data_IF_442791735438
#
_entry.id   IF_442791735438
#
_cell.length_a   1.000
_cell.length_b   1.000
_cell.length_c   1.000
_cell.angle_alpha   90.00
_cell.angle_beta   90.00
_cell.angle_gamma   90.00
#
_symmetry.space_group_name_H-M   'P 1'
#
loop_
_entity.id
_entity.type
_entity.pdbx_description
1 polymer ?
#
# COMPACT_ATOMS: atom_id res chain seq x y z
N UNK A 1 -0.05 41.50 66.53
CA UNK A 1 0.83 41.51 67.66
C UNK A 1 1.63 40.48 67.44
N UNK A 2 2.95 41.24 67.88
CA UNK A 2 3.64 40.43 68.03
C UNK A 2 4.59 39.35 67.31
N UNK A 3 5.97 39.41 67.18
CA UNK A 3 7.26 40.45 66.99
C UNK A 3 8.07 39.37 66.71
N UNK A 4 8.87 40.22 65.63
CA UNK A 4 10.25 39.53 65.09
C UNK A 4 11.18 38.88 66.25
N UNK A 5 12.02 38.18 65.73
CA UNK A 5 13.78 37.92 66.55
C UNK A 5 13.84 37.77 65.37
N UNK A 6 15.34 38.33 64.91
CA UNK A 6 16.59 38.43 63.94
C UNK A 6 17.36 37.60 64.79
N UNK A 7 18.39 37.00 64.30
CA UNK A 7 19.66 36.48 64.96
C UNK A 7 20.66 36.62 63.96
N UNK A 8 21.67 37.71 64.05
CA UNK A 8 22.86 37.38 63.27
C UNK A 8 23.78 36.44 63.46
N UNK A 9 24.78 36.56 62.92
CA UNK A 9 26.17 36.93 62.57
C UNK A 9 27.27 35.53 63.15
N UNK A 10 28.40 35.35 62.99
CA UNK A 10 29.20 35.88 61.48
C UNK A 10 29.93 34.78 61.21
N UNK A 11 30.57 35.56 59.95
CA UNK A 11 31.11 34.90 59.07
C UNK A 11 32.88 34.69 59.53
N UNK A 12 33.75 33.85 58.70
CA UNK A 12 35.40 33.39 58.69
C UNK A 12 35.55 33.08 57.26
N UNK A 13 36.76 33.39 57.08
CA UNK A 13 37.12 32.85 56.13
C UNK A 13 38.36 31.27 55.81
N UNK A 14 37.90 30.43 55.53
CA UNK A 14 38.60 29.79 55.11
C UNK A 14 38.80 28.97 53.99
N UNK A 15 40.13 29.71 53.30
CA UNK A 15 40.67 29.29 52.33
C UNK A 15 41.32 27.98 51.99
N UNK A 16 40.75 27.24 50.76
CA UNK A 16 41.08 25.84 50.76
C UNK A 16 41.38 26.19 49.23
N UNK A 17 42.92 25.91 49.11
CA UNK A 17 43.65 25.90 47.72
C UNK A 17 43.58 24.71 47.02
N UNK A 18 42.78 24.39 46.12
CA UNK A 18 42.78 23.19 45.38
C UNK A 18 43.18 23.23 44.16
N UNK A 19 44.39 22.44 44.01
CA UNK A 19 44.94 22.06 42.62
C UNK A 19 44.26 21.64 42.03
N UNK A 20 44.07 21.89 40.71
CA UNK A 20 43.35 21.68 39.43
C UNK A 20 44.29 20.51 39.11
N UNK A 21 44.44 19.40 38.71
CA UNK A 21 44.98 18.10 38.12
C UNK A 21 43.93 18.03 37.00
N UNK A 22 44.59 18.80 35.63
CA UNK A 22 44.44 18.37 34.34
C UNK A 22 44.27 16.70 33.97
N UNK A 23 43.32 15.79 34.08
CA UNK A 23 43.16 14.62 33.69
C UNK A 23 42.94 14.51 31.98
N UNK A 24 43.62 14.29 31.47
CA UNK A 24 43.24 14.53 29.68
C UNK A 24 42.41 12.86 29.70
N UNK A 25 41.27 13.36 29.78
CA UNK A 25 40.90 12.28 29.17
C UNK A 25 40.35 11.84 28.11
N UNK A 26 41.13 10.79 27.22
CA UNK A 26 40.52 10.52 26.37
C UNK A 26 39.20 9.72 26.17
N UNK A 27 37.94 11.17 25.75
CA UNK A 27 36.61 10.01 26.12
C UNK A 27 36.28 9.47 24.48
N UNK A 28 36.72 8.08 24.31
CA UNK A 28 36.15 7.65 23.69
C UNK A 28 34.82 7.60 23.04
N UNK A 29 34.19 8.73 22.20
CA UNK A 29 33.18 8.22 21.89
C UNK A 29 32.74 6.95 21.20
N UNK A 30 32.06 6.48 22.62
CA UNK A 30 31.42 5.28 21.72
C UNK A 30 29.94 5.76 21.06
N UNK A 31 30.47 5.89 19.39
CA UNK A 31 29.45 6.11 18.49
C UNK A 31 28.51 4.97 19.18
N UNK A 32 27.05 5.79 19.40
CA UNK A 32 26.45 4.71 19.67
C UNK A 32 25.86 4.43 17.79
N UNK A 33 26.42 3.32 16.79
CA UNK A 33 25.46 3.14 15.91
C UNK A 33 24.08 3.33 16.05
N UNK A 34 23.91 4.19 15.35
CA UNK A 34 22.08 4.33 15.25
C UNK A 34 21.59 2.99 14.62
N UNK A 35 21.75 1.70 15.47
CA UNK A 35 20.80 1.00 15.28
C UNK A 35 19.92 0.95 13.38
N UNK A 36 20.25 0.17 12.76
CA UNK A 36 19.65 0.39 11.27
C UNK A 36 17.58 -0.18 11.69
N UNK A 37 16.65 0.63 11.85
CA UNK A 37 15.36 0.45 12.27
C UNK A 37 15.34 -0.30 11.10
N UNK A 38 15.22 -1.99 10.98
CA UNK A 38 14.88 -2.87 10.26
C UNK A 38 13.11 -2.50 9.90
N UNK A 39 13.39 -2.93 8.54
CA UNK A 39 11.83 -2.46 7.68
C UNK A 39 10.77 -3.26 8.38
N UNK A 40 9.65 -2.90 8.92
CA UNK A 40 8.36 -4.12 9.40
C UNK A 40 8.30 -4.19 7.50
N UNK A 41 8.20 -6.00 8.83
CA UNK A 41 7.57 -6.98 7.26
C UNK A 41 6.14 -5.92 6.60
N UNK A 42 5.37 -5.73 7.16
CA UNK A 42 4.61 -4.95 6.46
C UNK A 42 5.23 -3.95 5.26
N UNK A 43 4.48 -4.29 3.68
CA UNK A 43 4.62 -3.48 2.86
C UNK A 43 4.96 -4.58 1.35
N UNK A 44 5.47 -4.19 0.16
CA UNK A 44 5.50 -5.15 -1.15
C UNK A 44 6.99 -5.65 -0.69
N UNK A 45 6.82 -7.47 -0.65
CA UNK A 45 7.99 -8.05 -1.64
C UNK A 45 7.93 -8.67 -2.69
N UNK A 46 8.76 -8.79 -3.52
CA UNK A 46 9.35 -9.38 -4.51
C UNK A 46 9.76 -10.69 -4.15
N UNK A 47 9.17 -11.53 -4.56
CA UNK A 47 9.99 -13.21 -3.97
C UNK A 47 10.87 -13.43 -5.55
N UNK A 48 12.00 -13.83 -4.74
CA UNK A 48 13.30 -14.66 -5.41
C UNK A 48 13.57 -15.39 -6.25
N UNK A 49 13.41 -16.72 -4.83
CA UNK A 49 13.80 -17.86 -4.93
C UNK A 49 12.79 -18.94 -3.89
N UNK A 50 12.59 -19.59 -3.77
CA UNK A 50 12.01 -21.03 -2.47
C UNK A 50 13.20 -21.66 -2.83
N UNK A 51 14.06 -22.18 -1.31
CA UNK A 51 14.26 -23.28 -1.34
C UNK A 51 13.80 -24.40 -0.64
N UNK A 52 13.85 -25.35 -0.77
CA UNK A 52 13.12 -26.80 -0.34
C UNK A 52 13.89 -28.14 -0.73
N UNK A 53 13.86 -28.95 -0.07
CA UNK A 53 14.60 -30.27 -0.16
C UNK A 53 15.98 -30.20 -0.89
N UNK A 54 16.89 -29.12 -0.13
CA UNK A 54 18.05 -28.62 -0.98
C UNK A 54 18.00 -28.15 -2.61
N UNK A 55 17.12 -27.92 -2.98
CA UNK A 55 16.69 -27.24 -4.11
C UNK A 55 16.33 -26.33 -4.33
N UNK A 56 16.51 -25.24 -5.24
CA UNK A 56 16.29 -23.44 -5.28
C UNK A 56 15.57 -23.49 -6.57
N UNK A 57 14.43 -23.34 -6.40
CA UNK A 57 13.49 -22.69 -7.30
C UNK A 57 13.49 -21.17 -7.62
N UNK A 58 13.85 -20.48 -8.91
CA UNK A 58 13.38 -19.20 -9.10
C UNK A 58 12.10 -19.09 -9.35
N UNK A 59 11.76 -17.60 -8.80
CA UNK A 59 10.63 -17.14 -8.83
C UNK A 59 10.57 -16.45 -10.41
N UNK A 60 8.80 -16.82 -10.80
CA UNK A 60 8.97 -16.03 -11.48
C UNK A 60 7.91 -14.34 -11.14
N UNK A 61 8.55 -13.52 -12.30
CA UNK A 61 8.43 -11.95 -12.19
C UNK A 61 7.13 -11.48 -11.36
N UNK A 62 6.19 -11.77 -11.81
CA UNK A 62 4.84 -12.37 -10.77
C UNK A 62 4.82 -12.35 -9.31
N UNK A 63 5.30 -13.19 -8.72
CA UNK A 63 5.26 -13.55 -7.55
C UNK A 63 5.91 -12.53 -6.88
N UNK A 64 4.76 -12.54 -5.99
CA UNK A 64 5.17 -11.50 -4.55
C UNK A 64 4.07 -11.54 -3.41
N UNK A 65 4.49 -10.81 -2.63
CA UNK A 65 3.84 -10.83 -1.44
C UNK A 65 3.74 -9.41 -0.87
N UNK A 66 2.15 -8.85 -0.33
CA UNK A 66 1.85 -7.63 -0.15
C UNK A 66 1.41 -7.64 1.29
N UNK A 67 2.25 -7.60 2.46
CA UNK A 67 1.82 -7.61 3.95
C UNK A 67 1.72 -6.75 4.62
N UNK A 68 -0.06 -6.32 4.69
CA UNK A 68 -1.04 -5.55 5.90
C UNK A 68 -0.61 -6.14 7.16
N UNK A 69 -1.23 -5.23 8.12
CA UNK A 69 -1.47 -5.42 9.41
C UNK A 69 -2.09 -6.86 10.00
N UNK A 70 -2.72 -7.29 9.35
CA UNK A 70 -3.52 -8.58 9.76
C UNK A 70 -3.76 -9.40 8.72
N UNK A 71 -3.65 -8.84 6.88
CA UNK A 71 -3.43 -9.77 5.58
C UNK A 71 -2.44 -9.75 4.96
N UNK A 72 -2.42 -10.88 4.37
CA UNK A 72 -1.43 -11.02 3.12
C UNK A 72 -2.61 -10.98 1.71
N UNK A 73 -1.91 -10.23 0.85
CA UNK A 73 -2.17 -10.58 -0.63
C UNK A 73 -0.99 -10.86 -1.38
N UNK A 74 -1.16 -11.57 -2.59
CA UNK A 74 0.14 -12.01 -2.85
C UNK A 74 -0.55 -12.56 -4.45
N UNK A 75 0.66 -13.06 -5.32
CA UNK A 75 0.62 -13.79 -6.06
C UNK A 75 1.72 -14.95 -6.62
N UNK A 76 1.70 -16.31 -6.39
CA UNK A 76 2.56 -16.96 -5.91
C UNK A 76 2.90 -17.51 -7.71
N UNK A 77 3.16 -16.69 -8.64
CA UNK A 77 3.81 -16.67 -9.85
C UNK A 77 2.86 -16.89 -10.82
N UNK A 78 1.18 -17.13 -11.21
CA UNK A 78 0.45 -16.91 -11.87
C UNK A 78 -0.97 -16.56 -11.32
N UNK A 79 -1.31 -17.34 -9.86
CA UNK A 79 -2.53 -17.26 -8.80
C UNK A 79 -2.14 -16.28 -8.11
N UNK A 80 -3.29 -15.36 -8.44
CA UNK A 80 -3.25 -14.01 -7.17
C UNK A 80 -3.68 -15.28 -5.47
N UNK A 81 -3.33 -14.89 -4.30
CA UNK A 81 -4.33 -15.11 -3.54
C UNK A 81 -3.99 -14.25 -1.88
N UNK A 82 -4.82 -14.61 -1.34
CA UNK A 82 -5.28 -13.84 0.09
C UNK A 82 -5.22 -14.92 0.70
N UNK A 83 -4.28 -14.49 2.22
CA UNK A 83 -4.03 -15.04 3.55
C UNK A 83 -4.05 -13.98 4.98
N UNK A 84 -4.62 -14.67 5.87
CA UNK A 84 -4.65 -14.20 7.47
C UNK A 84 -2.89 -14.44 7.75
N UNK A 85 -2.14 -13.01 7.94
CA UNK A 85 -1.24 -13.21 8.74
C UNK A 85 -1.00 -12.50 9.94
N UNK A 86 -0.51 -13.33 10.98
CA UNK A 86 -0.72 -12.97 12.28
C UNK A 86 0.89 -12.61 12.59
N UNK A 87 1.75 -11.81 12.95
CA UNK A 87 2.93 -11.56 13.34
C UNK A 87 3.49 -11.48 14.94
N UNK A 88 4.19 -12.47 15.47
CA UNK A 88 4.84 -12.40 16.75
C UNK A 88 5.96 -11.78 16.94
N UNK A 89 5.68 -10.24 17.01
CA UNK A 89 6.88 -9.36 17.19
C UNK A 89 7.76 -9.33 16.02
N UNK A 90 8.41 -9.46 15.80
CA UNK A 90 9.40 -9.01 14.51
C UNK A 90 10.16 -9.99 13.47
N UNK A 91 9.88 -11.22 14.41
CA UNK A 91 10.65 -12.64 14.29
C UNK A 91 9.91 -13.42 13.82
N UNK A 92 8.90 -13.95 13.97
CA UNK A 92 7.78 -14.53 13.43
C UNK A 92 6.83 -13.94 12.70
N UNK A 93 5.84 -14.67 11.61
CA UNK A 93 4.65 -14.82 11.07
C UNK A 93 4.12 -16.19 10.91
N UNK A 94 2.56 -15.94 11.97
CA UNK A 94 1.75 -17.46 11.60
C UNK A 94 0.87 -17.28 10.50
N UNK A 95 0.90 -17.64 9.53
CA UNK A 95 0.21 -17.64 8.04
C UNK A 95 -1.30 -18.94 7.61
N UNK A 96 -2.29 -17.82 7.58
CA UNK A 96 -2.94 -18.89 7.26
C UNK A 96 -3.88 -18.48 5.65
N UNK A 97 -3.78 -19.80 4.84
CA UNK A 97 -4.16 -19.58 3.44
C UNK A 97 -5.80 -19.02 3.55
N UNK A 98 -5.73 -18.71 2.63
CA UNK A 98 -7.40 -18.03 2.28
C UNK A 98 -8.25 -17.94 0.76
N UNK A 99 -8.28 -17.41 0.09
CA UNK A 99 -8.89 -17.63 -1.23
C UNK A 99 -7.79 -17.61 -2.32
N UNK A 100 -7.96 -18.70 -3.50
CA UNK A 100 -6.67 -17.93 -4.64
C UNK A 100 -7.65 -18.90 -6.01
N UNK A 101 -6.94 -17.63 -7.02
CA UNK A 101 -7.63 -18.23 -8.02
C UNK A 101 -6.72 -19.44 -8.88
N UNK A 102 -7.32 -19.98 -9.67
CA UNK A 102 -7.14 -20.96 -9.80
C UNK A 102 -7.01 -21.63 -11.26
N UNK A 103 -6.14 -20.82 -12.24
CA UNK A 103 -5.74 -20.67 -13.71
C UNK A 103 -4.51 -21.96 -14.08
N UNK A 104 -4.53 -22.85 -14.90
CA UNK A 104 -3.40 -23.07 -15.17
C UNK A 104 -2.40 -22.62 -15.80
N UNK A 105 -1.37 -22.78 -15.40
CA UNK A 105 0.02 -21.36 -16.00
C UNK A 105 1.33 -22.86 -15.86
N UNK A 106 2.69 -21.81 -16.81
CA UNK A 106 3.51 -22.99 -17.09
C UNK A 106 4.52 -23.50 -15.82
N UNK A 107 4.56 -22.36 -15.04
CA UNK A 107 5.03 -22.50 -13.58
C UNK A 107 4.63 -22.73 -12.26
N UNK A 108 3.74 -24.08 -12.85
CA UNK A 108 2.46 -24.88 -11.75
C UNK A 108 3.82 -25.06 -10.13
N UNK A 109 5.13 -25.79 -10.49
CA UNK A 109 6.06 -26.72 -9.48
C UNK A 109 6.21 -25.50 -8.47
N UNK A 110 6.53 -24.49 -9.54
CA UNK A 110 6.62 -22.93 -8.66
C UNK A 110 5.94 -22.68 -7.54
N UNK A 111 4.52 -22.29 -8.14
CA UNK A 111 3.32 -22.13 -6.73
C UNK A 111 3.15 -23.05 -6.31
N UNK A 112 2.89 -24.34 -6.92
CA UNK A 112 2.92 -25.29 -5.66
C UNK A 112 3.82 -25.55 -4.52
N UNK A 113 4.92 -25.31 -5.02
CA UNK A 113 6.17 -25.45 -3.87
C UNK A 113 5.86 -23.44 -2.52
N UNK A 114 5.23 -22.62 -3.66
CA UNK A 114 5.53 -21.70 -2.67
C UNK A 114 3.94 -21.23 -1.46
N UNK A 115 3.02 -22.17 -2.32
CA UNK A 115 1.57 -22.23 -1.66
C UNK A 115 1.82 -23.21 -0.42
N UNK A 116 2.30 -24.19 -0.75
CA UNK A 116 2.66 -25.29 0.56
C UNK A 116 3.92 -24.71 1.69
N UNK A 117 4.96 -23.60 1.08
CA UNK A 117 5.57 -23.11 2.31
C UNK A 117 5.20 -21.92 2.90
N UNK A 118 4.08 -21.39 2.17
CA UNK A 118 3.60 -19.67 2.66
C UNK A 118 2.65 -20.42 3.51
N UNK A 119 2.63 -21.27 4.64
CA UNK A 119 1.63 -21.49 5.35
C UNK A 119 2.51 -21.87 6.69
N UNK A 120 1.18 -21.82 7.66
CA UNK A 120 1.60 -22.31 9.02
C UNK A 120 2.70 -20.66 9.85
N UNK A 121 3.44 -21.10 11.11
CA UNK A 121 4.75 -20.58 11.54
C UNK A 121 5.45 -20.89 10.84
N UNK A 122 6.12 -18.95 10.40
CA UNK A 122 6.99 -18.87 9.74
C UNK A 122 8.06 -18.19 10.73
N UNK A 123 9.59 -18.54 10.73
CA UNK A 123 10.64 -17.67 11.06
C UNK A 123 10.97 -16.48 9.82
N UNK A 124 10.81 -15.16 10.31
CA UNK A 124 11.10 -14.34 9.85
C UNK A 124 12.98 -13.85 10.35
N UNK A 125 13.70 -13.73 8.87
CA UNK A 125 15.28 -12.81 9.01
C UNK A 125 15.27 -11.93 7.93
N UNK A 126 15.79 -11.14 8.62
CA UNK A 126 15.57 -9.79 7.94
C UNK A 126 16.97 -9.12 7.41
N UNK A 127 16.91 -8.78 6.54
CA UNK A 127 18.12 -7.56 5.86
C UNK A 127 17.16 -6.09 5.82
N UNK A 128 18.57 -4.95 5.42
CA UNK A 128 17.89 -3.54 5.21
C UNK A 128 16.93 -3.94 3.54
N UNK A 129 17.38 -4.70 2.51
CA UNK A 129 16.25 -4.53 1.68
C UNK A 129 15.92 -6.20 1.25
N UNK A 130 15.96 -7.09 2.60
CA UNK A 130 15.50 -8.55 2.54
C UNK A 130 14.89 -8.92 3.61
N UNK A 131 14.27 -9.88 2.99
CA UNK A 131 13.22 -10.88 4.12
C UNK A 131 13.69 -12.29 3.54
N UNK A 132 13.59 -13.09 4.24
CA UNK A 132 13.46 -14.44 4.24
C UNK A 132 12.31 -15.11 5.51
N UNK A 133 11.45 -15.65 4.80
CA UNK A 133 10.66 -16.62 5.68
C UNK A 133 11.42 -18.23 5.71
N UNK A 134 11.41 -18.59 6.72
CA UNK A 134 12.34 -19.90 7.12
C UNK A 134 10.97 -20.71 7.89
N UNK A 135 10.64 -21.90 7.68
CA UNK A 135 9.86 -23.41 7.95
C UNK A 135 10.40 -24.09 8.59
N UNK A 136 9.83 -24.29 10.03
CA UNK A 136 10.24 -25.28 10.56
C UNK A 136 11.38 -26.32 9.99
N UNK A 137 11.22 -26.52 9.20
CA UNK A 137 12.56 -28.51 8.54
C UNK A 137 13.51 -27.27 7.50
N UNK A 138 13.49 -25.75 7.86
CA UNK A 138 14.27 -24.88 6.85
C UNK A 138 14.31 -24.75 5.39
N UNK A 139 13.11 -25.07 4.92
CA UNK A 139 12.79 -24.15 4.35
C UNK A 139 12.69 -22.83 4.12
N UNK A 140 13.21 -22.16 2.78
CA UNK A 140 13.21 -20.91 2.43
C UNK A 140 11.81 -20.40 1.74
N UNK A 141 11.82 -19.06 2.10
CA UNK A 141 11.29 -17.90 0.97
C UNK A 141 12.08 -16.86 0.89
N UNK A 142 12.91 -16.35 -0.17
CA UNK A 142 14.07 -15.23 -0.17
C UNK A 142 13.09 -14.37 -1.04
N UNK A 143 13.38 -12.95 -0.31
CA UNK A 143 12.30 -11.86 -1.27
C UNK A 143 13.59 -10.89 -0.74
N UNK A 144 13.07 -9.85 -2.20
CA UNK A 144 13.63 -8.21 -2.17
C UNK A 144 12.43 -7.58 -1.80
N UNK A 145 12.97 -6.46 -1.24
CA UNK A 145 11.93 -4.73 -1.03
C UNK A 145 11.57 -4.82 -2.38
N UNK A 146 10.42 -5.16 -3.06
CA UNK A 146 9.97 -4.61 -4.34
C UNK A 146 9.59 -3.07 -3.91
N UNK A 147 9.94 -2.05 -4.48
CA UNK A 147 9.68 -0.61 -4.99
C UNK A 147 8.05 -0.39 -4.76
N UNK A 148 7.79 0.14 -4.06
CA UNK A 148 6.32 0.48 -4.10
C UNK A 148 6.37 0.94 -5.39
N UNK A 149 5.45 0.90 -6.50
CA UNK A 149 5.15 1.20 -7.85
C UNK A 149 4.65 2.76 -7.26
N UNK A 150 5.44 3.89 -7.99
CA UNK A 150 5.42 5.29 -7.88
C UNK A 150 3.62 4.81 -7.98
N UNK A 151 2.84 5.92 -7.20
CA UNK A 151 1.16 6.10 -7.53
C UNK A 151 1.24 6.76 -8.49
N UNK A 152 0.03 6.65 -9.50
CA UNK A 152 0.01 7.50 -11.16
C UNK A 152 -0.76 8.72 -10.26
N UNK A 153 0.34 9.56 -11.12
CA UNK A 153 -0.72 11.00 -10.55
C UNK A 153 -2.19 10.83 -10.79
N UNK A 154 -2.96 11.65 -10.04
CA UNK A 154 -4.34 11.76 -10.51
C UNK A 154 -4.41 12.68 -11.49
N UNK A 155 -3.89 13.31 -11.83
CA UNK A 155 -4.22 14.07 -12.90
C UNK A 155 -3.23 13.88 -14.30
N UNK A 156 -3.54 14.18 -15.24
CA UNK A 156 -2.68 13.69 -16.36
C UNK A 156 -2.77 12.87 -16.83
N UNK A 157 -3.13 11.97 -16.68
CA UNK A 157 -3.41 10.79 -16.74
C UNK A 157 -4.70 10.17 -17.13
N UNK A 158 -5.07 9.21 -18.43
CA UNK A 158 -6.26 8.23 -18.69
C UNK A 158 -6.53 7.38 -17.56
N UNK A 159 -7.56 7.65 -16.91
CA UNK A 159 -8.04 6.38 -16.38
C UNK A 159 -9.24 5.48 -16.79
N UNK A 160 -8.75 4.48 -17.08
CA UNK A 160 -9.41 3.34 -17.96
C UNK A 160 -10.93 2.78 -16.87
N UNK A 161 -12.14 2.69 -16.27
CA UNK A 161 -12.48 1.98 -15.35
C UNK A 161 -12.74 0.81 -15.53
N UNK A 162 -12.42 -0.11 -14.70
CA UNK A 162 -12.42 -1.33 -14.44
C UNK A 162 -13.52 -2.25 -13.70
N UNK A 163 -13.78 -1.73 -12.69
CA UNK A 163 -14.78 -1.83 -12.05
C UNK A 163 -16.08 -1.01 -11.47
N UNK A 164 -17.07 -1.18 -11.08
CA UNK A 164 -18.15 -0.28 -9.91
C UNK A 164 -18.13 -0.94 -8.67
N UNK A 165 -18.41 -0.46 -7.43
CA UNK A 165 -18.36 -0.36 -6.17
C UNK A 165 -19.80 -0.62 -5.57
N UNK A 166 -20.64 -1.10 -5.19
CA UNK A 166 -21.36 -1.20 -4.17
C UNK A 166 -21.67 -1.81 -2.76
N UNK A 167 -21.17 -0.42 -2.04
CA UNK A 167 -21.70 -1.46 -0.67
C UNK A 167 -19.66 -2.18 -0.61
N UNK A 168 -19.89 -2.77 0.03
CA UNK A 168 -19.03 -4.44 -0.06
C UNK A 168 -18.45 -4.99 -0.97
N UNK A 169 -19.75 -4.87 -2.52
CA UNK A 169 -19.42 -5.58 -3.72
C UNK A 169 -18.61 -5.04 -4.84
N UNK A 170 -17.59 -5.20 -5.05
CA UNK A 170 -16.93 -4.52 -6.37
C UNK A 170 -17.28 -5.92 -7.67
N UNK A 171 -17.93 -5.07 -8.92
CA UNK A 171 -18.15 -6.31 -9.75
C UNK A 171 -16.94 -4.96 -10.97
N UNK A 172 -16.53 -6.53 -11.64
CA UNK A 172 -15.97 -6.10 -13.11
C UNK A 172 -17.36 -5.50 -14.20
N UNK A 173 -17.11 -4.53 -15.12
CA UNK A 173 -17.33 -3.98 -15.96
C UNK A 173 -17.85 -5.13 -16.84
N UNK A 174 -19.36 -5.37 -17.18
CA UNK A 174 -19.87 -6.23 -18.55
C UNK A 174 -18.63 -5.89 -19.98
N UNK A 175 -19.03 -7.00 -20.40
CA UNK A 175 -17.83 -7.82 -21.73
C UNK A 175 -18.19 -6.42 -22.62
N UNK A 176 -19.60 -6.41 -22.79
CA UNK A 176 -19.89 -4.99 -23.86
C UNK A 176 -19.53 -3.96 -23.36
N UNK A 177 -19.24 -3.10 -22.29
CA UNK A 177 -18.73 -2.19 -21.56
C UNK A 177 -17.43 -2.45 -21.23
N UNK A 178 -16.45 -3.17 -21.29
CA UNK A 178 -14.71 -2.88 -20.97
C UNK A 178 -14.45 -2.23 -21.77
N UNK A 179 -13.10 -1.27 -21.17
CA UNK A 179 -12.55 -0.06 -22.09
C UNK A 179 -13.61 0.63 -22.46
N UNK A 180 -14.60 1.04 -22.46
CA UNK A 180 -15.51 1.97 -22.84
C UNK A 180 -15.57 3.30 -22.15
N UNK A 181 -15.39 3.13 -21.10
CA UNK A 181 -15.46 4.32 -19.90
C UNK A 181 -14.15 4.62 -18.90
N UNK A 182 -13.68 5.58 -19.59
CA UNK A 182 -12.45 6.52 -19.30
C UNK A 182 -12.41 8.01 -19.12
N UNK A 183 -11.54 8.21 -19.01
CA UNK A 183 -11.80 9.66 -18.20
C UNK A 183 -9.92 10.17 -17.78
N UNK A 184 -9.72 12.02 -18.16
CA UNK A 184 -8.72 12.28 -17.33
C UNK A 184 -9.22 13.29 -16.98
N UNK A 185 -8.57 13.47 -15.99
CA UNK A 185 -8.32 15.17 -15.05
C UNK A 185 -7.22 15.92 -15.06
N UNK A 186 -7.03 16.87 -16.03
CA UNK A 186 -6.11 17.75 -16.33
C UNK A 186 -5.81 18.49 -15.22
N UNK A 187 -4.33 19.28 -15.57
CA UNK A 187 -4.23 19.82 -14.01
C UNK A 187 -5.01 21.05 -13.57
N UNK A 188 -5.44 21.84 -14.08
CA UNK A 188 -6.85 22.65 -13.65
C UNK A 188 -8.11 22.32 -13.09
N UNK A 189 -8.13 20.85 -13.06
CA UNK A 189 -9.05 20.46 -12.45
C UNK A 189 -10.34 20.26 -13.65
N UNK A 190 -9.91 20.58 -14.83
CA UNK A 190 -11.13 20.10 -15.51
C UNK A 190 -10.91 18.59 -16.05
N UNK A 191 -12.20 18.14 -16.12
CA UNK A 191 -12.31 16.39 -16.91
C UNK A 191 -12.79 16.60 -18.49
N UNK A 192 -12.58 15.30 -19.00
CA UNK A 192 -12.98 14.97 -19.74
C UNK A 192 -12.96 13.24 -20.15
N UNK A 193 -13.53 12.96 -21.14
CA UNK A 193 -13.73 11.50 -21.63
C UNK A 193 -15.40 10.83 -21.81
N UNK A 194 -15.29 9.53 -21.62
CA UNK A 194 -16.50 8.61 -21.92
C UNK A 194 -17.23 7.96 -20.95
N UNK A 195 -18.07 7.93 -20.53
CA UNK A 195 -18.62 6.75 -20.07
C UNK A 195 -19.18 6.00 -19.44
N UNK A 196 -19.17 5.47 -20.90
CA UNK A 196 -19.01 4.32 -21.23
C UNK A 196 -19.83 4.38 -23.19
N UNK A 197 -20.70 5.01 -22.84
CA UNK A 197 -21.27 5.58 -24.72
C UNK A 197 -21.11 6.86 -24.87
N UNK A 198 -21.46 8.07 -24.14
CA UNK A 198 -21.46 9.51 -23.92
C UNK A 198 -20.05 10.16 -23.11
N UNK A 199 -19.52 11.66 -24.33
CA UNK A 199 -18.37 11.72 -23.72
C UNK A 199 -18.72 12.31 -23.02
N UNK A 200 -18.33 12.71 -21.97
CA UNK A 200 -18.20 14.11 -20.99
C UNK A 200 -17.53 15.21 -20.61
N UNK A 201 -17.78 16.06 -20.39
CA UNK A 201 -17.30 17.28 -19.85
C UNK A 201 -17.71 17.29 -18.14
N UNK A 202 -16.45 18.10 -17.32
CA UNK A 202 -17.18 18.73 -16.29
C UNK A 202 -16.08 19.81 -15.46
N UNK A 203 -16.19 20.23 -14.51
CA UNK A 203 -14.84 20.85 -13.75
C UNK A 203 -15.22 20.06 -12.31
N UNK A 204 -13.61 19.80 -11.63
CA UNK A 204 -13.84 19.28 -10.37
C UNK A 204 -13.43 20.19 -9.42
N UNK A 205 -13.85 20.44 -8.17
CA UNK A 205 -13.53 20.70 -6.90
C UNK A 205 -12.47 19.86 -6.04
N UNK A 206 -11.21 20.55 -5.73
CA UNK A 206 -10.83 19.73 -4.65
C UNK A 206 -10.96 19.89 -3.31
N UNK A 207 -11.46 19.81 -2.27
CA UNK A 207 -11.60 20.28 -0.81
C UNK A 207 -10.71 18.88 -0.26
N UNK A 208 -9.71 19.44 0.51
CA UNK A 208 -8.72 18.52 1.02
C UNK A 208 -8.31 17.43 0.22
N UNK A 209 -9.00 16.10 0.94
CA UNK A 209 -8.48 14.64 0.24
C UNK A 209 -10.00 14.20 -0.76
N UNK A 210 -10.82 15.29 -0.87
CA UNK A 210 -12.52 14.81 -1.58
C UNK A 210 -11.94 15.58 -2.84
N UNK A 211 -12.74 14.97 -4.07
CA UNK A 211 -13.09 15.48 -5.31
C UNK A 211 -14.13 15.46 -5.62
N UNK A 212 -14.90 16.87 -5.86
CA UNK A 212 -16.46 16.83 -6.10
C UNK A 212 -16.48 16.97 -7.36
N UNK A 213 -17.28 16.74 -8.27
CA UNK A 213 -17.62 16.72 -9.48
C UNK A 213 -18.76 17.82 -9.96
N UNK A 214 -18.65 18.58 -10.56
CA UNK A 214 -19.79 20.10 -10.83
C UNK A 214 -20.82 18.88 -11.89
N UNK A 215 -21.52 20.33 -12.23
CA UNK A 215 -22.29 19.51 -13.33
C UNK A 215 -21.70 18.91 -14.81
N UNK A 216 -22.11 17.60 -15.55
CA UNK A 216 -21.80 17.00 -15.84
C UNK A 216 -22.51 17.37 -17.46
N UNK A 217 -21.70 17.88 -18.40
CA UNK A 217 -22.20 18.00 -19.89
C UNK A 217 -21.57 16.79 -20.62
N UNK A 218 -22.82 16.25 -21.41
CA UNK A 218 -22.60 15.01 -22.00
C UNK A 218 -23.26 14.87 -23.94
N UNK A 219 -22.72 14.28 -24.68
CA UNK A 219 -22.99 14.02 -25.34
C UNK A 219 -24.63 13.30 -25.30
N UNK A 220 -25.50 13.42 -26.22
CA UNK A 220 -27.24 12.71 -26.10
C UNK A 220 -26.79 11.52 -27.42
N UNK A 221 -26.21 10.68 -27.08
CA UNK A 221 -26.10 9.37 -28.19
C UNK A 221 -27.54 8.83 -27.07
N UNK A 222 -28.34 8.19 -28.25
CA UNK A 222 -28.95 6.70 -27.35
C UNK A 222 -27.99 5.66 -26.69
N UNK A 223 -27.96 5.27 -26.00
CA UNK A 223 -26.94 4.31 -25.16
C UNK A 223 -27.80 2.76 -24.92
N UNK A 224 -27.97 1.88 -25.59
CA UNK A 224 -28.65 1.00 -25.20
C UNK A 224 -27.80 -0.43 -24.45
N UNK A 225 -27.85 -1.26 -24.11
CA UNK A 225 -27.23 -2.69 -23.35
C UNK A 225 -26.10 -1.89 -22.83
N UNK A 226 -25.15 -2.60 -22.55
CA UNK A 226 -23.96 -2.82 -21.44
C UNK A 226 -23.50 -1.54 -21.01
N UNK A 227 -23.19 -0.97 -22.13
CA UNK A 227 -22.45 0.93 -22.19
C UNK A 227 -23.28 1.68 -21.43
N UNK A 228 -24.76 1.68 -21.93
CA UNK A 228 -25.64 2.83 -21.31
C UNK A 228 -25.78 2.60 -19.80
N UNK A 229 -25.94 1.19 -19.44
CA UNK A 229 -25.97 1.07 -18.03
C UNK A 229 -24.68 1.19 -16.92
N UNK A 230 -23.38 1.65 -17.81
CA UNK A 230 -21.88 1.85 -17.19
C UNK A 230 -22.00 3.20 -17.19
N UNK A 231 -22.97 3.84 -18.43
CA UNK A 231 -23.01 5.25 -17.93
C UNK A 231 -23.82 5.72 -17.18
N UNK A 232 -24.84 5.38 -17.01
CA UNK A 232 -26.24 5.91 -15.82
C UNK A 232 -25.45 6.04 -14.52
N UNK A 233 -24.30 4.53 -14.26
CA UNK A 233 -23.77 4.49 -12.64
C UNK A 233 -22.85 5.58 -12.86
N UNK A 234 -22.14 5.78 -13.43
CA UNK A 234 -21.33 6.63 -13.25
C UNK A 234 -21.85 8.54 -13.48
N UNK A 235 -22.44 8.41 -14.22
CA UNK A 235 -23.57 9.61 -13.88
C UNK A 235 -23.99 10.33 -13.13
N UNK A 236 -24.49 8.83 -12.43
CA UNK A 236 -24.85 8.83 -10.63
C UNK A 236 -23.68 9.41 -9.69
N UNK A 237 -22.76 8.06 -10.06
CA UNK A 237 -21.23 8.25 -9.05
C UNK A 237 -20.93 9.97 -8.96
N UNK A 238 -20.44 10.60 -10.15
CA UNK A 238 -19.99 11.77 -10.14
C UNK A 238 -21.04 12.45 -9.44
N UNK A 239 -22.28 12.52 -9.82
CA UNK A 239 -23.29 13.58 -9.49
C UNK A 239 -23.51 13.07 -8.08
N UNK A 240 -23.27 12.33 -7.36
CA UNK A 240 -23.58 11.81 -5.76
C UNK A 240 -22.36 12.82 -4.86
N UNK A 241 -21.69 13.79 -4.84
CA UNK A 241 -21.29 14.50 -4.10
C UNK A 241 -19.96 14.45 -3.91
N UNK A 242 -19.31 14.62 -2.88
CA UNK A 242 -17.81 14.57 -2.96
C UNK A 242 -17.33 13.31 -3.00
N UNK A 243 -16.16 12.62 -3.45
CA UNK A 243 -15.76 11.48 -3.63
C UNK A 243 -14.25 11.26 -3.38
N UNK A 244 -14.32 10.13 -2.39
CA UNK A 244 -12.73 10.12 -2.05
C UNK A 244 -11.86 9.75 -3.07
N UNK A 245 -10.62 9.80 -3.36
CA UNK A 245 -9.76 9.10 -4.03
C UNK A 245 -8.36 8.76 -3.56
N UNK A 246 -8.33 7.41 -3.25
CA UNK A 246 -7.23 6.89 -3.37
C UNK A 246 -6.76 6.12 -4.18
N UNK A 247 -5.21 6.37 -4.20
CA UNK A 247 -4.36 5.16 -5.48
C UNK A 247 -3.33 4.90 -4.95
N UNK A 248 -3.02 3.18 -5.59
CA UNK A 248 -2.02 2.39 -5.19
C UNK A 248 -1.64 1.88 -6.24
N UNK A 249 -0.47 2.24 -6.33
CA UNK A 249 0.45 2.21 -7.99
C UNK A 249 -0.83 2.53 -9.01
N UNK A 250 -0.90 1.78 -10.20
CA UNK A 250 -1.63 2.49 -11.49
C UNK A 250 -3.36 2.42 -10.91
N UNK A 251 -3.43 1.89 -9.66
CA UNK A 251 -4.97 1.71 -9.50
C UNK A 251 -5.61 2.80 -8.70
N UNK A 252 -6.82 3.49 -9.52
CA UNK A 252 -7.56 4.75 -8.96
C UNK A 252 -8.95 4.58 -7.94
N UNK A 253 -9.02 4.41 -7.17
CA UNK A 253 -10.26 3.88 -6.05
C UNK A 253 -11.20 5.37 -5.96
N UNK A 254 -12.28 5.37 -6.50
CA UNK A 254 -12.68 7.06 -6.30
C UNK A 254 -14.36 6.21 -5.04
N UNK A 255 -14.47 7.00 -4.15
CA UNK A 255 -15.60 6.27 -3.49
C UNK A 255 -16.50 7.50 -2.71
N UNK A 256 -17.79 7.35 -2.94
CA UNK A 256 -18.53 8.14 -2.26
C UNK A 256 -19.18 8.07 -0.92
N UNK A 257 -19.57 8.77 0.00
CA UNK A 257 -19.67 8.34 0.98
C UNK A 257 -20.98 7.14 1.80
N UNK A 258 -21.68 6.82 0.46
CA UNK A 258 -22.65 5.95 0.63
C UNK A 258 -22.14 4.59 0.11
N UNK A 259 -21.29 4.07 0.02
CA UNK A 259 -20.34 3.29 -0.11
C UNK A 259 -20.38 3.02 -1.67
N UNK A 260 -20.74 3.45 -2.67
CA UNK A 260 -20.60 3.36 -4.12
C UNK A 260 -20.03 4.26 -4.75
N UNK A 261 -19.04 3.55 -5.60
CA UNK A 261 -17.40 3.80 -6.05
C UNK A 261 -16.75 3.43 -7.69
N UNK A 262 -16.17 3.75 -7.90
CA UNK A 262 -14.79 2.71 -9.02
C UNK A 262 -13.81 2.77 -8.81
N UNK A 263 -13.47 1.54 -9.81
CA UNK A 263 -11.88 1.23 -9.85
C UNK A 263 -11.70 1.79 -11.15
N UNK A 264 -10.49 1.93 -11.70
CA UNK A 264 -10.06 2.71 -12.45
C UNK A 264 -8.67 2.50 -12.69
N UNK A 265 -7.64 1.94 -14.26
CA UNK A 265 -6.67 1.75 -13.95
C UNK A 265 -5.93 2.99 -14.84
N UNK A 266 -4.48 3.19 -14.43
CA UNK A 266 -4.03 4.36 -15.06
C UNK A 266 -3.12 3.52 -16.47
N UNK A 267 -2.43 3.76 -17.78
CA UNK A 267 -1.48 2.50 -18.75
C UNK A 267 -0.33 2.76 -17.68
N UNK A 268 0.63 1.30 -18.25
CA UNK A 268 1.62 0.71 -17.68
C UNK A 268 2.74 1.35 -18.47
N UNK A 269 2.59 2.46 -19.33
CA UNK A 269 3.64 3.56 -19.20
C UNK A 269 3.59 4.76 -18.63
N UNK A 270 3.27 4.42 -17.67
CA UNK A 270 3.03 6.19 -16.65
C UNK A 270 4.01 6.24 -15.74
N UNK A 271 5.41 6.70 -16.15
CA UNK A 271 6.29 6.55 -15.57
C UNK A 271 6.59 8.04 -14.64
#
# INVERSE_FOLDING_TARGET
MRTLRHVTVPAGPALVLVLALAAAGCGLAEEQGAGAVLPDPVGRWAVESLTTDGRTLHAPEAARLDFGENQVKGNYGCNGFTATASFAGTSAVTVTPGASTTMACADMEFETAFAKLFTGRLTIDRGPDRLTLKTADGSTIAMTSAPATPDAPLTAVEWTVQSLISGSSVSSLPAGAAGTARFTIAADLSVSGTLGCNRFSAQVTRDGDRLTFGPLTTTRMACDGPAGEVEAKLTDLFASGPLLPRIEGRLLTLTSADGKGLIAEAPSDVE
#
